data_IF_733134284380
#
_entry.id   IF_733134284380
#
_cell.length_a   1.000
_cell.length_b   1.000
_cell.length_c   1.000
_cell.angle_alpha   90.00
_cell.angle_beta   90.00
_cell.angle_gamma   90.00
#
_symmetry.space_group_name_H-M   'P 1'
#
loop_
_entity.id
_entity.type
_entity.pdbx_description
1 polymer ?
#
# COMPACT_ATOMS: atom_id res chain seq x y z
N UNK A 1 25.65 7.95 13.97
CA UNK A 1 24.14 6.85 14.02
C UNK A 1 23.36 7.26 12.75
N UNK A 2 23.26 5.92 12.39
CA UNK A 2 22.21 5.50 11.06
C UNK A 2 21.11 6.43 11.38
N UNK A 3 20.56 7.08 10.56
CA UNK A 3 18.87 7.95 11.12
C UNK A 3 18.01 6.87 9.65
N UNK A 4 17.02 6.84 10.22
CA UNK A 4 15.66 6.28 9.22
C UNK A 4 14.29 7.41 9.31
N UNK A 5 13.92 7.04 8.39
CA UNK A 5 12.79 7.92 7.72
C UNK A 5 11.62 6.94 7.36
N UNK A 6 10.32 7.09 7.77
CA UNK A 6 9.18 5.92 7.81
C UNK A 6 8.52 6.33 6.85
N UNK A 7 7.77 5.78 6.36
CA UNK A 7 6.51 6.04 5.43
C UNK A 7 5.33 5.00 5.33
N UNK A 8 4.31 5.42 5.58
CA UNK A 8 3.39 4.64 5.46
C UNK A 8 2.34 5.06 4.61
N UNK A 9 2.38 3.93 3.54
CA UNK A 9 0.87 4.22 2.58
C UNK A 9 -0.06 3.18 2.39
N UNK A 10 -1.03 3.43 1.73
CA UNK A 10 -2.38 2.40 1.69
C UNK A 10 -2.34 1.69 0.63
N UNK A 11 -3.19 0.98 0.49
CA UNK A 11 -3.33 -0.03 -0.58
C UNK A 11 -3.69 0.29 -1.82
N UNK A 12 -4.53 1.65 -1.78
CA UNK A 12 -4.68 2.09 -2.72
C UNK A 12 -3.71 3.41 -3.37
N UNK A 13 -2.73 3.74 -2.66
CA UNK A 13 -1.57 4.43 -3.20
C UNK A 13 -0.96 3.73 -3.97
N UNK A 14 -0.34 2.34 -2.89
CA UNK A 14 0.57 0.71 -3.58
C UNK A 14 0.26 1.00 -5.01
N UNK A 15 -1.32 0.77 -5.43
CA UNK A 15 -1.31 0.81 -6.78
C UNK A 15 -1.76 1.62 -7.46
N UNK A 16 -2.03 3.01 -6.91
CA UNK A 16 -1.93 4.05 -8.10
C UNK A 16 0.00 4.24 -8.85
N UNK A 17 0.72 3.78 -7.41
CA UNK A 17 2.01 4.09 -7.73
C UNK A 17 2.59 2.90 -9.09
N UNK A 18 1.79 1.85 -8.75
CA UNK A 18 2.18 0.65 -9.85
C UNK A 18 1.41 0.94 -10.94
N UNK A 19 -0.06 1.76 -11.58
CA UNK A 19 -0.31 1.79 -12.33
C UNK A 19 0.47 2.76 -13.28
N UNK A 20 1.14 3.56 -12.77
CA UNK A 20 2.07 4.80 -13.63
C UNK A 20 2.92 3.87 -14.15
N UNK A 21 3.95 2.89 -13.29
CA UNK A 21 4.56 1.95 -14.35
C UNK A 21 4.13 0.82 -15.35
N UNK A 22 3.06 -0.03 -15.07
CA UNK A 22 2.57 -0.56 -15.99
C UNK A 22 1.82 0.13 -16.71
N UNK A 23 1.49 1.41 -16.79
CA UNK A 23 0.22 1.63 -17.90
C UNK A 23 -1.43 1.45 -17.59
N UNK A 24 -1.74 0.66 -16.80
CA UNK A 24 -2.95 0.02 -16.90
C UNK A 24 -3.24 0.29 -15.36
N UNK A 25 -4.81 0.14 -15.42
CA UNK A 25 -5.32 0.52 -13.86
C UNK A 25 -6.11 -1.03 -13.69
N UNK A 26 -5.92 -1.16 -12.50
CA UNK A 26 -6.61 -2.09 -11.57
C UNK A 26 -6.13 -4.01 -11.96
N UNK A 27 -5.04 -4.12 -12.35
CA UNK A 27 -4.48 -4.88 -12.38
C UNK A 27 -3.82 -5.57 -11.02
N UNK A 28 -3.80 -6.84 -10.70
CA UNK A 28 -3.19 -7.14 -9.75
C UNK A 28 -1.30 -6.83 -9.36
N UNK A 29 -1.25 -6.65 -10.80
CA UNK A 29 0.40 -6.43 -10.92
C UNK A 29 1.19 -5.29 -10.59
N UNK A 30 -0.16 -4.61 -9.88
CA UNK A 30 0.20 -2.97 -9.70
C UNK A 30 0.74 -3.08 -8.28
N UNK A 31 0.31 -3.71 -7.37
CA UNK A 31 0.46 -4.06 -6.06
C UNK A 31 2.36 -4.06 -6.09
N UNK A 32 2.61 -5.27 -6.77
CA UNK A 32 4.40 -5.67 -6.86
C UNK A 32 4.73 -4.11 -7.77
N UNK A 33 4.04 -4.04 -8.86
CA UNK A 33 5.28 -2.32 -9.23
C UNK A 33 5.31 -1.49 -8.64
N UNK A 34 4.12 -0.66 -7.94
CA UNK A 34 4.20 -0.21 -6.40
C UNK A 34 5.42 -0.56 -5.53
N UNK A 35 5.32 -1.62 -5.00
CA UNK A 35 6.44 -2.26 -4.36
C UNK A 35 7.60 -1.73 -4.97
N UNK A 36 7.86 -2.18 -5.80
CA UNK A 36 8.96 -2.32 -6.64
C UNK A 36 9.62 -0.54 -6.98
N UNK A 37 8.69 -0.08 -7.06
CA UNK A 37 8.77 1.74 -7.60
C UNK A 37 9.66 1.84 -6.11
N UNK A 38 8.95 2.10 -5.29
CA UNK A 38 9.12 2.77 -4.31
C UNK A 38 10.56 2.04 -3.26
N UNK A 39 10.95 0.74 -3.66
CA UNK A 39 12.27 -0.28 -3.25
C UNK A 39 13.42 0.71 -4.79
N UNK A 40 13.19 0.63 -5.64
CA UNK A 40 14.21 1.45 -6.39
C UNK A 40 14.96 2.92 -5.77
N UNK A 41 13.20 3.63 -5.59
CA UNK A 41 13.66 5.16 -4.61
C UNK A 41 14.47 4.61 -3.15
N UNK A 42 14.86 3.40 -3.12
CA UNK A 42 15.30 3.07 -1.28
C UNK A 42 14.21 3.07 -0.82
N UNK A 43 13.44 2.44 -0.46
CA UNK A 43 12.16 2.42 0.35
C UNK A 43 12.80 0.88 0.59
N UNK A 44 12.41 0.14 1.82
CA UNK A 44 12.42 -1.28 2.53
C UNK A 44 11.02 -1.11 3.21
N UNK A 45 10.66 -2.24 2.36
CA UNK A 45 9.46 -2.52 3.09
C UNK A 45 9.32 -3.16 3.94
N UNK A 46 9.39 -2.88 5.37
CA UNK A 46 9.20 -3.51 7.15
C UNK A 46 8.00 -4.09 8.02
N UNK A 47 7.09 -4.04 7.21
CA UNK A 47 5.57 -4.34 7.56
C UNK A 47 4.49 -4.24 6.34
N UNK A 48 3.51 -4.99 6.85
CA UNK A 48 1.80 -4.82 6.24
C UNK A 48 1.11 -4.68 7.39
N UNK A 49 0.43 -4.28 7.57
CA UNK A 49 -0.77 -4.47 8.66
C UNK A 49 -2.36 -3.51 8.20
N UNK A 50 -3.37 -4.03 8.95
CA UNK A 50 -4.59 -3.79 8.48
C UNK A 50 -5.22 -3.01 9.70
N UNK A 51 -4.95 -1.82 9.12
CA UNK A 51 -5.65 -0.37 10.04
C UNK A 51 -7.35 -0.21 10.28
N UNK A 52 -7.92 -1.33 10.39
CA UNK A 52 -9.31 -1.26 10.86
C UNK A 52 -9.93 -1.99 9.13
N UNK A 53 -11.41 -2.26 9.34
CA UNK A 53 -12.09 -2.38 8.14
C UNK A 53 -13.56 -2.01 7.72
N UNK A 54 -13.90 -1.63 6.70
CA UNK A 54 -14.93 -1.26 6.33
C UNK A 54 -15.83 -2.36 5.72
N UNK A 55 -16.80 -2.11 6.59
CA UNK A 55 -17.95 -3.16 6.71
C UNK A 55 -19.49 -2.34 5.78
N UNK A 56 -19.58 -3.35 5.03
CA UNK A 56 -20.80 -2.46 3.92
C UNK A 56 -22.11 -3.68 4.00
N UNK A 57 -23.11 -2.95 3.86
CA UNK A 57 -24.32 -3.64 3.70
C UNK A 57 -25.07 -3.70 2.80
N UNK A 58 -25.18 -5.13 2.54
CA UNK A 58 -25.78 -4.79 1.24
C UNK A 58 -28.00 -5.00 1.56
N UNK A 59 -27.89 -4.37 0.66
CA UNK A 59 -29.62 -3.90 0.78
C UNK A 59 -30.46 -5.32 0.85
N UNK A 60 -29.72 -6.58 1.07
CA UNK A 60 -30.30 -7.74 1.77
C UNK A 60 -29.66 -7.64 3.31
N UNK A 61 -29.13 -7.02 3.52
CA UNK A 61 -29.31 -6.84 5.16
C UNK A 61 -27.20 -7.75 5.06
N UNK A 62 -26.82 -7.92 4.59
CA UNK A 62 -25.64 -8.69 4.37
C UNK A 62 -24.40 -8.28 4.69
N UNK A 63 -23.85 -8.28 5.53
CA UNK A 63 -22.52 -7.65 5.82
C UNK A 63 -21.40 -7.95 5.02
N UNK A 64 -20.63 -7.33 4.52
CA UNK A 64 -19.72 -7.29 3.72
C UNK A 64 -18.43 -6.50 4.27
N UNK A 65 -17.35 -7.22 4.72
CA UNK A 65 -16.59 -7.07 4.96
C UNK A 65 -15.25 -6.31 3.87
N UNK A 66 -14.66 -5.28 3.96
CA UNK A 66 -13.70 -4.69 3.25
C UNK A 66 -12.69 -4.40 3.84
N UNK A 67 -11.51 -5.03 3.70
CA UNK A 67 -9.96 -4.97 4.42
C UNK A 67 -9.19 -4.13 3.50
N UNK A 68 -9.20 -3.69 2.19
CA UNK A 68 -8.59 -3.47 0.92
C UNK A 68 -7.77 -1.78 1.35
N UNK A 69 -8.63 -0.73 1.85
CA UNK A 69 -8.27 0.37 1.99
C UNK A 69 -7.83 0.69 3.35
N UNK A 70 -7.72 -0.36 4.22
CA UNK A 70 -7.02 -0.15 5.63
C UNK A 70 -5.61 -0.97 5.18
N UNK A 71 -5.70 -1.75 4.63
CA UNK A 71 -3.94 -2.45 4.30
C UNK A 71 -2.98 -1.13 4.18
N UNK A 72 -2.27 -1.15 5.14
CA UNK A 72 -1.18 -0.32 5.15
C UNK A 72 0.25 -1.07 4.80
N UNK A 73 0.74 -0.52 4.65
CA UNK A 73 2.25 -0.55 3.92
C UNK A 73 3.21 0.53 4.92
N UNK A 74 4.19 -0.33 5.34
CA UNK A 74 5.33 1.00 6.42
C UNK A 74 6.62 0.49 5.81
N UNK A 75 7.18 1.84 5.36
CA UNK A 75 8.70 1.97 4.48
C UNK A 75 9.75 2.13 5.53
N UNK A 76 11.10 1.88 5.24
CA UNK A 76 12.03 2.93 5.67
C UNK A 76 12.61 3.41 4.76
N UNK A 77 13.57 3.72 5.13
CA UNK A 77 15.07 4.30 4.32
C UNK A 77 15.73 5.08 5.06
N UNK A 78 17.40 4.97 4.69
CA UNK A 78 18.17 5.71 5.40
C UNK A 78 17.58 6.81 5.49
N UNK A 79 17.83 8.00 6.36
CA UNK A 79 17.93 8.96 6.03
C UNK A 79 19.13 10.09 5.68
N UNK A 80 18.65 10.85 4.62
CA UNK A 80 19.68 11.61 4.59
C UNK A 80 20.01 13.16 5.29
N UNK A 81 19.90 13.31 6.26
CA UNK A 81 20.20 14.15 7.10
C UNK A 81 21.00 13.67 8.50
#
# INVERSE_FOLDING_TARGET
MSKWEYRTVDWGEIRKIGSKVTGEDFIDANVDAGLNSLGQDGWELVGVYVDGYAVHRSSKGEELLSSSRYVKYTFKRPSAG
#
